data_IF_074397908038
#
_entry.id   IF_074397908038
#
_cell.length_a   1.000
_cell.length_b   1.000
_cell.length_c   1.000
_cell.angle_alpha   90.00
_cell.angle_beta   90.00
_cell.angle_gamma   90.00
#
_symmetry.space_group_name_H-M   'P 1'
#
loop_
_entity.id
_entity.type
_entity.pdbx_description
1 polymer ?
#
# COMPACT_ATOMS: atom_id res chain seq x y z
N UNK A 1 -16.03 -23.76 4.76
CA UNK A 1 -16.21 -23.01 5.90
C UNK A 1 -15.78 -21.41 5.75
N UNK A 2 -16.97 -20.55 5.91
CA UNK A 2 -17.00 -19.39 5.59
C UNK A 2 -16.58 -18.93 6.98
N UNK A 3 -15.60 -18.11 7.08
CA UNK A 3 -15.03 -17.52 8.87
C UNK A 3 -15.94 -16.30 8.64
N UNK A 4 -16.29 -15.84 9.79
CA UNK A 4 -17.18 -15.05 10.33
C UNK A 4 -16.51 -13.80 9.94
N UNK A 5 -17.36 -12.66 9.37
CA UNK A 5 -16.97 -10.74 9.11
C UNK A 5 -16.64 -10.39 11.08
N UNK A 6 -16.23 -9.96 11.66
CA UNK A 6 -15.90 -9.76 12.75
C UNK A 6 -16.88 -8.09 12.62
N UNK A 7 -17.92 -7.99 12.89
CA UNK A 7 -18.19 -6.48 12.96
C UNK A 7 -17.78 -5.65 14.62
N UNK A 8 -17.43 -4.33 14.29
CA UNK A 8 -17.11 -3.98 15.45
C UNK A 8 -17.80 -4.12 16.68
N UNK A 9 -19.50 -4.42 16.67
CA UNK A 9 -20.08 -4.67 17.88
C UNK A 9 -20.05 -6.33 18.44
N UNK A 10 -19.57 -6.68 17.83
CA UNK A 10 -19.22 -8.42 18.10
C UNK A 10 -17.53 -8.36 18.58
N UNK A 11 -16.64 -7.37 18.44
CA UNK A 11 -14.86 -7.32 18.80
C UNK A 11 -15.21 -6.90 20.29
N UNK A 12 -16.06 -5.81 20.12
CA UNK A 12 -16.42 -4.97 21.63
C UNK A 12 -17.52 -5.67 22.51
N UNK A 13 -18.11 -5.99 22.16
CA UNK A 13 -19.22 -7.04 23.03
C UNK A 13 -17.94 -8.21 23.36
N UNK A 14 -17.30 -8.77 22.52
CA UNK A 14 -16.83 -9.75 23.45
C UNK A 14 -15.02 -9.77 24.04
N UNK A 15 -14.79 -8.51 23.70
CA UNK A 15 -14.34 -7.68 25.24
C UNK A 15 -14.73 -7.04 26.06
N UNK A 16 -15.90 -7.03 26.25
CA UNK A 16 -16.42 -6.33 27.54
C UNK A 16 -17.31 -7.39 28.43
N UNK A 17 -17.06 -8.79 27.57
CA UNK A 17 -17.87 -9.84 28.29
C UNK A 17 -16.77 -10.61 28.86
N UNK A 18 -15.59 -10.37 28.88
CA UNK A 18 -14.61 -10.42 30.41
C UNK A 18 -14.65 -9.50 31.10
N UNK A 19 -15.06 -8.31 31.19
CA UNK A 19 -15.13 -7.67 32.14
C UNK A 19 -15.70 -7.87 33.60
N UNK A 20 -16.65 -8.85 33.75
CA UNK A 20 -17.93 -9.06 34.90
C UNK A 20 -17.89 -10.27 34.85
N UNK A 21 -16.87 -10.63 35.55
CA UNK A 21 -16.93 -12.26 35.73
C UNK A 21 -15.76 -12.27 36.77
N UNK A 22 -15.32 -12.08 38.32
CA UNK A 22 -14.75 -12.81 39.31
C UNK A 22 -14.87 -13.88 39.53
N UNK A 23 -14.08 -14.67 38.58
CA UNK A 23 -14.30 -16.12 39.16
C UNK A 23 -12.86 -16.41 39.56
N UNK A 24 -12.65 -16.94 40.57
CA UNK A 24 -11.08 -17.00 41.29
C UNK A 24 -10.86 -18.57 40.51
N UNK A 25 -10.35 -18.50 39.26
CA UNK A 25 -9.40 -19.66 38.41
C UNK A 25 -7.81 -19.31 38.89
N UNK A 26 -7.06 -20.47 39.08
CA UNK A 26 -5.60 -20.36 39.34
C UNK A 26 -4.51 -20.27 38.43
N UNK A 27 -3.53 -20.05 38.49
CA UNK A 27 -2.64 -18.87 37.69
C UNK A 27 -1.78 -19.28 36.23
N UNK A 28 -2.94 -20.17 35.57
CA UNK A 28 -2.47 -20.92 33.85
C UNK A 28 -3.41 -20.50 33.39
N UNK A 29 -4.37 -19.41 32.78
CA UNK A 29 -4.78 -19.09 31.71
C UNK A 29 -4.16 -18.11 31.06
N UNK A 30 -3.57 -18.68 29.80
CA UNK A 30 -3.27 -18.07 28.80
C UNK A 30 -4.34 -16.85 28.15
N UNK A 31 -4.20 -16.12 28.37
CA UNK A 31 -5.26 -14.86 27.38
C UNK A 31 -4.58 -14.87 26.21
N UNK A 32 -5.41 -15.78 25.03
CA UNK A 32 -5.16 -15.92 23.83
C UNK A 32 -5.14 -14.73 23.19
N UNK A 33 -3.91 -14.34 22.51
CA UNK A 33 -3.83 -13.08 22.08
C UNK A 33 -5.45 -13.28 20.80
N UNK A 34 -5.62 -11.94 20.52
CA UNK A 34 -6.54 -12.27 19.57
C UNK A 34 -5.71 -11.58 18.24
N UNK A 35 -5.70 -13.01 17.03
CA UNK A 35 -5.17 -12.50 15.70
C UNK A 35 -5.12 -11.57 15.25
N UNK A 36 -3.73 -11.06 14.87
CA UNK A 36 -3.98 -9.74 14.46
C UNK A 36 -4.18 -10.14 13.37
N UNK A 37 -5.92 -8.70 12.31
CA UNK A 37 -6.03 -9.13 10.85
C UNK A 37 -5.19 -9.21 10.19
N UNK A 38 -5.40 -9.54 8.78
CA UNK A 38 -4.22 -9.77 7.72
C UNK A 38 -4.55 -8.25 6.90
N UNK A 39 -6.21 -7.67 6.59
CA UNK A 39 -5.73 -6.87 6.19
C UNK A 39 -7.02 -6.07 7.27
N UNK A 40 -6.65 -4.16 7.21
CA UNK A 40 -7.69 -3.43 7.83
C UNK A 40 -8.52 -2.32 6.40
N UNK A 41 -9.68 -2.39 6.18
CA UNK A 41 -10.59 -0.82 5.58
C UNK A 41 -11.01 -0.41 6.72
N UNK A 42 -10.65 1.15 6.52
CA UNK A 42 -11.27 1.96 7.27
C UNK A 42 -12.32 3.10 6.40
N UNK A 43 -13.04 3.57 6.68
CA UNK A 43 -13.65 4.58 5.95
C UNK A 43 -14.54 5.74 6.67
N UNK A 44 -14.20 6.66 6.08
CA UNK A 44 -14.51 7.72 6.83
C UNK A 44 -13.45 8.75 7.50
N UNK A 45 -13.78 9.85 8.23
CA UNK A 45 -12.69 10.67 8.87
C UNK A 45 -12.33 11.75 8.14
N UNK A 46 -10.82 12.05 8.50
CA UNK A 46 -9.89 12.48 7.62
C UNK A 46 -9.04 11.03 7.11
N UNK A 47 -8.13 11.70 6.04
CA UNK A 47 -6.93 10.75 5.68
C UNK A 47 -6.42 10.10 6.77
N UNK A 48 -5.55 11.39 7.38
CA UNK A 48 -4.82 10.67 8.52
C UNK A 48 -5.55 9.76 9.46
N UNK A 49 -6.45 10.17 9.95
CA UNK A 49 -7.32 9.68 11.06
C UNK A 49 -7.56 8.07 10.44
N UNK A 50 -7.89 8.00 9.41
CA UNK A 50 -8.04 6.76 8.34
C UNK A 50 -7.27 5.77 8.60
N UNK A 51 -5.85 6.55 7.97
CA UNK A 51 -4.53 5.84 8.19
C UNK A 51 -4.17 5.66 9.11
N UNK A 52 -4.03 6.31 10.47
CA UNK A 52 -3.87 6.17 11.72
C UNK A 52 -4.80 4.62 12.10
N UNK A 53 -6.15 5.00 12.48
CA UNK A 53 -6.69 3.75 12.65
C UNK A 53 -6.39 2.66 11.51
N UNK A 54 -6.34 2.63 10.32
CA UNK A 54 -6.11 1.28 9.82
C UNK A 54 -4.87 0.98 9.99
N UNK A 55 -4.12 1.06 10.63
CA UNK A 55 -2.49 0.75 11.28
C UNK A 55 -2.72 0.37 12.64
N UNK A 56 -3.52 0.93 13.15
CA UNK A 56 -4.25 0.78 14.94
C UNK A 56 -4.54 -0.46 14.90
N UNK A 57 -5.65 -0.97 13.82
CA UNK A 57 -6.63 -2.27 13.89
C UNK A 57 -5.13 -3.48 13.51
N UNK A 58 -4.49 -3.30 12.49
CA UNK A 58 -3.12 -4.17 12.59
C UNK A 58 -2.10 -4.38 13.59
N UNK A 59 -2.44 -3.98 14.27
CA UNK A 59 -1.33 -4.17 15.98
C UNK A 59 -0.54 -2.81 15.89
N UNK A 60 -0.56 -1.97 15.10
CA UNK A 60 -0.02 -0.94 14.98
C UNK A 60 1.23 -0.77 14.48
N UNK A 61 1.66 0.48 13.98
CA UNK A 61 3.13 0.49 13.00
C UNK A 61 4.26 -0.13 14.12
N UNK A 62 4.46 -0.46 14.93
CA UNK A 62 5.32 -1.33 16.16
C UNK A 62 5.28 -2.42 15.73
N UNK A 63 4.15 -2.98 14.88
CA UNK A 63 4.37 -4.66 14.12
C UNK A 63 5.02 -4.77 13.10
N UNK A 64 5.48 -3.55 12.34
CA UNK A 64 5.81 -3.52 11.42
C UNK A 64 7.10 -2.66 11.08
N UNK A 65 7.82 -1.83 12.19
CA UNK A 65 9.06 -1.24 11.87
C UNK A 65 9.49 -1.27 13.74
N UNK A 66 10.30 -1.73 13.69
CA UNK A 66 11.09 -1.93 14.82
C UNK A 66 12.28 -0.54 15.13
N UNK A 67 12.42 0.04 16.83
CA UNK A 67 13.23 0.77 16.92
C UNK A 67 14.64 0.82 16.59
N UNK A 68 15.53 2.05 15.63
CA UNK A 68 16.63 2.15 14.87
C UNK A 68 16.57 1.67 13.26
N UNK A 69 15.33 1.27 12.92
CA UNK A 69 15.17 1.08 11.53
C UNK A 69 15.31 2.39 10.24
N UNK A 70 15.68 1.81 9.22
CA UNK A 70 15.60 2.98 8.03
C UNK A 70 14.30 2.20 7.20
N UNK A 71 13.60 3.39 7.22
CA UNK A 71 11.98 2.85 6.60
C UNK A 71 12.00 3.86 5.12
N UNK A 72 11.70 2.83 4.45
CA UNK A 72 11.57 3.36 3.06
C UNK A 72 10.09 3.67 2.88
N UNK A 73 9.73 5.05 3.05
CA UNK A 73 7.66 5.09 2.42
C UNK A 73 7.53 5.65 1.37
N UNK A 74 6.69 4.74 -0.16
CA UNK A 74 7.05 4.54 -1.67
C UNK A 74 5.64 4.85 -1.36
N UNK A 75 5.18 6.57 -1.48
CA UNK A 75 3.95 7.15 -2.70
C UNK A 75 4.46 6.66 -3.63
N UNK A 76 2.80 7.43 -4.12
CA UNK A 76 3.07 7.63 -5.74
C UNK A 76 3.23 9.03 -6.06
N UNK A 77 3.70 9.37 -6.66
CA UNK A 77 4.34 10.73 -6.82
C UNK A 77 4.79 10.61 -8.87
N UNK A 78 3.66 10.09 -9.13
CA UNK A 78 4.14 9.66 -10.69
C UNK A 78 3.41 11.27 -11.50
N UNK A 79 2.94 12.54 -11.35
CA UNK A 79 2.48 13.21 -12.17
C UNK A 79 2.74 14.47 -11.63
N UNK A 80 2.64 15.77 -12.61
CA UNK A 80 2.58 16.99 -12.41
C UNK A 80 1.32 17.63 -12.12
N UNK A 81 0.26 17.09 -10.77
CA UNK A 81 -1.19 17.43 -10.58
C UNK A 81 -1.03 17.80 -9.08
N UNK A 82 -2.15 18.49 -9.25
CA UNK A 82 -2.51 18.93 -7.38
C UNK A 82 -3.10 17.98 -6.93
N UNK A 83 -3.25 18.21 -5.51
CA UNK A 83 -3.44 17.45 -4.91
C UNK A 83 -5.71 17.63 -4.99
N UNK A 84 -5.94 16.19 -4.92
CA UNK A 84 -7.37 16.08 -4.92
C UNK A 84 -7.82 15.35 -5.64
N UNK A 85 -6.99 15.32 -7.53
CA UNK A 85 -7.42 14.54 -8.79
C UNK A 85 -7.49 13.36 -8.42
N UNK A 86 -6.65 12.41 -7.55
CA UNK A 86 -6.03 11.08 -7.56
C UNK A 86 -5.36 10.47 -8.05
N UNK A 87 -4.47 11.24 -8.86
CA UNK A 87 -3.50 10.99 -9.64
C UNK A 87 -2.30 10.79 -8.93
N UNK A 88 -1.91 10.94 -7.67
CA UNK A 88 -0.63 10.82 -6.85
C UNK A 88 -1.46 10.78 -5.54
N UNK A 89 -0.72 9.92 -4.68
CA UNK A 89 -1.11 9.75 -3.19
C UNK A 89 -1.01 10.90 -2.53
N UNK A 90 -2.31 11.02 -1.61
CA UNK A 90 -2.70 12.26 -0.46
C UNK A 90 -1.05 12.53 0.00
N UNK A 91 -0.81 13.63 0.60
CA UNK A 91 0.08 13.73 1.05
C UNK A 91 -0.31 13.98 2.51
N UNK A 92 -1.51 14.00 3.23
CA UNK A 92 -2.27 13.59 4.34
C UNK A 92 -1.54 12.27 5.21
N UNK A 93 -1.84 10.96 4.19
CA UNK A 93 -1.79 9.87 4.03
C UNK A 93 -0.12 9.82 4.72
N UNK A 94 0.50 10.21 3.47
CA UNK A 94 2.22 10.08 3.44
C UNK A 94 2.08 10.95 4.83
N UNK A 95 2.00 11.82 5.29
CA UNK A 95 2.37 12.77 6.49
C UNK A 95 2.48 11.52 7.80
N UNK A 96 1.16 10.84 7.58
CA UNK A 96 0.81 10.62 9.07
C UNK A 96 1.46 9.37 9.33
N UNK A 97 1.63 8.19 8.38
CA UNK A 97 2.27 7.04 7.96
C UNK A 97 3.89 7.17 8.42
N UNK A 98 4.27 8.34 7.82
CA UNK A 98 5.75 8.89 8.30
C UNK A 98 5.44 9.27 9.87
N UNK A 99 4.73 9.89 10.27
CA UNK A 99 4.74 10.30 12.01
C UNK A 99 4.84 8.91 12.59
N UNK A 100 3.81 8.12 12.46
CA UNK A 100 3.86 6.52 12.76
C UNK A 100 5.22 5.83 13.03
N UNK A 101 5.92 5.70 11.61
CA UNK A 101 7.35 5.31 11.61
C UNK A 101 8.11 5.89 12.55
N UNK A 102 7.85 7.26 12.74
CA UNK A 102 8.99 8.43 14.03
C UNK A 102 8.53 7.48 15.32
N UNK A 103 7.55 7.35 15.61
CA UNK A 103 6.66 7.31 16.85
C UNK A 103 6.83 5.82 16.98
N UNK A 104 7.09 4.45 16.11
CA UNK A 104 7.88 3.29 16.27
C UNK A 104 9.22 3.37 16.28
N UNK A 105 9.79 4.73 16.61
CA UNK A 105 11.40 4.65 16.67
C UNK A 105 12.11 4.19 15.76
N UNK A 106 11.69 4.51 14.28
CA UNK A 106 12.57 4.60 13.14
C UNK A 106 13.27 5.50 13.21
N UNK A 107 14.67 5.51 12.97
CA UNK A 107 15.85 6.26 12.72
C UNK A 107 15.95 7.20 11.93
N UNK A 108 15.05 6.59 10.24
CA UNK A 108 15.50 7.51 9.28
C UNK A 108 14.21 6.73 8.63
N UNK A 109 13.59 7.70 8.32
CA UNK A 109 12.53 7.76 7.00
C UNK A 109 12.90 8.18 5.71
N UNK A 110 13.16 8.02 4.35
CA UNK A 110 13.11 8.69 3.16
C UNK A 110 12.00 8.06 2.30
N UNK A 111 11.82 9.27 1.60
CA UNK A 111 10.38 9.36 0.41
C UNK A 111 10.97 9.69 -0.57
N UNK A 112 11.03 8.49 -1.52
CA UNK A 112 10.95 8.85 -3.18
C UNK A 112 9.80 8.12 -3.93
N UNK A 113 10.28 8.76 -5.10
CA UNK A 113 9.30 7.68 -6.44
C UNK A 113 10.07 8.16 -7.94
N UNK A 114 10.36 7.76 -8.65
CA UNK A 114 10.68 7.31 -10.04
C UNK A 114 9.18 8.45 -10.44
N UNK A 115 9.49 9.67 -10.74
CA UNK A 115 8.06 10.35 -11.49
C UNK A 115 7.88 10.33 -12.97
N UNK A 116 6.50 10.17 -13.63
CA UNK A 116 6.51 10.62 -15.06
C UNK A 116 6.55 11.80 -15.62
N UNK A 117 6.42 12.31 -15.15
CA UNK A 117 6.66 13.94 -15.34
C UNK A 117 7.86 14.92 -15.05
N UNK A 118 8.32 16.04 -14.77
CA UNK A 118 9.49 16.71 -13.73
C UNK A 118 9.43 16.20 -12.62
N UNK A 119 10.55 15.94 -11.84
CA UNK A 119 10.28 15.64 -10.32
C UNK A 119 10.25 16.69 -9.38
N UNK A 120 10.55 17.44 -9.72
CA UNK A 120 10.39 18.35 -8.72
C UNK A 120 8.81 19.43 -9.00
N UNK A 121 8.34 19.32 -10.09
CA UNK A 121 7.12 19.83 -10.20
C UNK A 121 6.03 18.67 -9.71
N UNK A 122 6.11 17.44 -9.94
CA UNK A 122 5.58 16.18 -9.37
C UNK A 122 5.38 15.99 -7.44
N UNK A 123 6.54 16.65 -7.00
CA UNK A 123 6.89 16.53 -5.68
C UNK A 123 6.08 17.83 -5.05
N UNK A 124 6.43 18.87 -5.87
CA UNK A 124 6.21 20.19 -5.14
C UNK A 124 4.12 20.04 -5.63
N UNK A 125 3.61 20.09 -6.47
CA UNK A 125 2.45 20.01 -6.86
C UNK A 125 1.44 19.30 -6.21
N UNK A 126 2.03 17.82 -6.36
CA UNK A 126 1.44 16.61 -5.12
C UNK A 126 1.44 16.99 -3.46
N UNK A 127 2.14 17.64 -3.24
CA UNK A 127 2.33 18.40 -2.05
C UNK A 127 3.54 17.29 -0.73
N UNK A 128 3.43 16.46 -1.62
CA UNK A 128 4.23 15.09 -0.47
C UNK A 128 5.37 15.92 0.12
N UNK A 129 6.50 16.26 -1.11
CA UNK A 129 7.23 16.84 -0.27
C UNK A 129 7.11 18.09 0.37
N UNK A 130 6.30 18.59 0.75
CA UNK A 130 6.16 19.38 2.03
C UNK A 130 5.71 18.84 3.18
N UNK A 131 4.64 18.02 2.98
CA UNK A 131 4.20 16.83 3.93
C UNK A 131 5.35 15.71 4.54
N UNK A 132 5.76 15.28 3.91
CA UNK A 132 6.99 14.12 4.37
C UNK A 132 8.29 15.26 5.13
N UNK A 133 8.65 15.89 4.37
CA UNK A 133 9.68 16.98 5.34
C UNK A 133 9.08 17.67 6.58
N UNK A 134 7.53 17.91 6.80
CA UNK A 134 6.82 18.57 7.79
C UNK A 134 6.95 17.41 9.21
N UNK A 135 6.29 16.12 8.36
CA UNK A 135 7.05 14.93 8.95
C UNK A 135 8.06 14.44 9.39
N UNK A 136 9.42 15.20 9.15
CA UNK A 136 10.75 15.00 9.19
C UNK A 136 11.20 13.63 8.50
N UNK A 137 10.51 13.50 7.63
CA UNK A 137 11.23 12.45 6.73
C UNK A 137 12.74 13.05 5.57
N UNK A 138 13.29 12.85 5.32
CA UNK A 138 14.36 13.06 4.11
C UNK A 138 12.98 12.63 2.44
N UNK A 139 13.29 13.48 1.89
CA UNK A 139 12.73 13.22 0.61
C UNK A 139 14.04 13.77 -0.45
N UNK A 140 13.84 12.53 -1.37
CA UNK A 140 14.91 12.32 -2.17
C UNK A 140 14.20 12.43 -4.04
N UNK A 141 15.08 12.98 -4.80
CA UNK A 141 14.87 12.67 -6.05
C UNK A 141 15.72 11.80 -6.42
N UNK A 142 15.04 11.22 -7.11
CA UNK A 142 15.53 9.61 -7.56
C UNK A 142 16.74 10.03 -8.84
N UNK A 143 18.36 9.64 -8.43
CA UNK A 143 19.47 10.12 -9.63
C UNK A 143 20.13 8.63 -10.45
N UNK A 144 19.41 8.87 -11.61
CA UNK A 144 20.34 7.69 -12.59
C UNK A 144 21.64 7.12 -12.28
N UNK A 145 22.45 7.69 -11.52
CA UNK A 145 23.36 6.67 -10.90
C UNK A 145 23.20 6.08 -9.66
N UNK A 146 22.43 5.97 -8.81
CA UNK A 146 21.82 4.83 -7.70
C UNK A 146 21.62 4.04 -8.00
N UNK A 147 20.87 3.71 -9.75
CA UNK A 147 20.34 1.85 -10.00
C UNK A 147 21.76 0.97 -9.86
N UNK A 148 21.11 -0.15 -9.23
CA UNK A 148 21.93 -0.70 -9.42
C UNK A 148 21.20 -2.37 -10.10
N UNK A 149 21.91 -3.01 -11.06
CA UNK A 149 21.53 -3.90 -11.87
C UNK A 149 21.20 -5.29 -10.57
N UNK A 150 19.82 -5.70 -10.62
CA UNK A 150 19.54 -6.55 -10.09
C UNK A 150 18.74 -8.07 -10.65
N UNK A 151 19.23 -9.14 -10.17
CA UNK A 151 18.86 -10.26 -11.06
C UNK A 151 17.67 -10.83 -10.12
N UNK A 152 16.62 -11.23 -10.82
CA UNK A 152 15.67 -12.00 -10.60
C UNK A 152 15.22 -13.55 -10.92
N UNK A 153 16.25 -14.44 -10.35
CA UNK A 153 16.83 -15.59 -10.55
C UNK A 153 15.49 -16.80 -10.92
N UNK A 154 14.23 -16.26 -9.96
CA UNK A 154 12.69 -17.02 -10.13
C UNK A 154 11.99 -16.50 -11.45
N UNK A 155 12.45 -15.16 -12.29
CA UNK A 155 11.66 -14.70 -12.86
C UNK A 155 11.49 -15.43 -14.05
N UNK A 156 10.13 -15.11 -14.33
CA UNK A 156 9.63 -15.70 -15.44
C UNK A 156 9.76 -15.39 -16.67
N UNK A 157 9.98 -14.38 -17.09
CA UNK A 157 10.07 -13.30 -17.87
C UNK A 157 11.21 -12.41 -17.66
N UNK A 158 11.23 -11.02 -16.69
CA UNK A 158 11.78 -10.32 -16.20
C UNK A 158 12.94 -11.35 -15.40
N UNK A 159 13.98 -11.32 -16.28
CA UNK A 159 15.66 -11.55 -15.40
C UNK A 159 16.50 -10.77 -14.54
N UNK A 160 16.69 -9.62 -15.30
CA UNK A 160 17.46 -8.42 -14.52
C UNK A 160 16.53 -7.59 -14.96
N UNK A 161 16.90 -6.53 -14.16
CA UNK A 161 16.64 -4.62 -14.12
C UNK A 161 17.43 -3.68 -13.21
N UNK A 162 17.30 -2.21 -13.58
CA UNK A 162 18.18 -1.79 -12.47
C UNK A 162 17.35 -1.53 -11.74
N UNK A 163 17.55 -1.55 -10.31
CA UNK A 163 16.36 -1.10 -8.98
C UNK A 163 17.41 -0.02 -8.43
N UNK A 164 16.50 0.90 -7.95
CA UNK A 164 17.25 2.17 -6.90
C UNK A 164 17.77 1.92 -5.95
N UNK A 165 19.40 1.92 -5.39
CA UNK A 165 20.24 1.30 -4.83
C UNK A 165 19.44 1.17 -3.07
N UNK A 166 18.33 2.58 -3.04
CA UNK A 166 18.47 2.30 -1.53
C UNK A 166 16.99 1.74 -1.07
N UNK A 167 16.39 0.88 -2.16
CA UNK A 167 15.28 0.25 -2.16
C UNK A 167 15.76 -1.67 -2.07
N UNK A 168 16.93 -1.30 -2.01
CA UNK A 168 17.46 -2.89 -1.95
C UNK A 168 17.83 -3.43 -0.30
N UNK A 169 17.24 -4.50 -0.17
CA UNK A 169 17.98 -5.18 1.09
C UNK A 169 19.02 -4.45 1.73
N UNK A 170 19.79 -4.69 2.66
CA UNK A 170 21.25 -4.09 3.06
C UNK A 170 21.11 -2.50 3.04
N UNK A 171 20.64 -2.07 2.63
CA UNK A 171 20.59 -0.43 2.11
C UNK A 171 18.93 0.11 3.15
N UNK A 172 18.41 -0.77 3.38
CA UNK A 172 17.61 -0.18 3.94
C UNK A 172 16.52 -1.36 5.03
N UNK A 173 15.80 -1.20 5.80
CA UNK A 173 14.91 -2.30 7.26
C UNK A 173 13.68 -2.48 6.26
N UNK A 174 12.75 -1.58 5.94
CA UNK A 174 11.47 -1.82 5.42
C UNK A 174 11.28 -0.95 4.04
N UNK A 175 10.24 -1.42 3.81
CA UNK A 175 9.66 -0.31 2.16
C UNK A 175 8.17 -0.92 2.91
N UNK A 176 7.43 0.93 3.20
CA UNK A 176 6.13 0.99 3.07
C UNK A 176 5.35 1.09 1.87
N UNK A 177 4.42 0.75 1.22
CA UNK A 177 4.12 0.88 -0.54
C UNK A 177 2.93 1.70 -0.01
N UNK A 178 3.00 2.72 -1.10
CA UNK A 178 1.45 3.71 -0.62
C UNK A 178 0.93 4.52 -1.71
N UNK A 179 0.76 3.23 -2.54
CA UNK A 179 -0.60 3.68 -3.80
C UNK A 179 -1.89 4.43 -3.64
N UNK A 180 -2.06 4.93 -4.74
CA UNK A 180 -3.04 5.60 -4.75
C UNK A 180 -4.46 4.73 -5.96
N UNK A 181 -5.36 4.38 -5.49
CA UNK A 181 -6.43 3.72 -6.12
C UNK A 181 -6.81 4.70 -7.13
N UNK A 182 -6.38 4.33 -8.45
CA UNK A 182 -6.96 5.03 -9.67
C UNK A 182 -7.00 4.00 -10.87
N UNK A 183 -7.95 5.09 -11.87
CA UNK A 183 -8.05 4.39 -13.32
C UNK A 183 -7.03 4.25 -13.71
N UNK A 184 -6.50 3.43 -14.37
CA UNK A 184 -5.06 3.09 -15.66
C UNK A 184 -5.28 2.54 -16.67
N UNK A 185 -5.02 2.88 -18.08
CA UNK A 185 -5.10 2.09 -19.45
C UNK A 185 -4.48 1.12 -19.86
N UNK A 186 -3.47 1.37 -18.78
CA UNK A 186 -2.56 -0.04 -18.82
C UNK A 186 -2.52 -0.76 -17.16
N UNK A 187 -2.32 -2.47 -17.02
CA UNK A 187 -2.49 -3.50 -17.57
C UNK A 187 -3.93 -3.23 -17.86
N UNK A 188 -4.58 -4.48 -19.09
CA UNK A 188 -5.55 -4.19 -19.23
C UNK A 188 -6.34 -5.39 -18.10
N UNK A 189 -7.63 -5.17 -18.06
CA UNK A 189 -8.33 -6.48 -17.20
C UNK A 189 -8.64 -7.51 -18.16
N UNK A 190 -8.97 -9.00 -17.63
CA UNK A 190 -9.20 -10.16 -18.28
C UNK A 190 -11.06 -10.03 -18.84
N UNK A 191 -11.53 -9.12 -18.42
CA UNK A 191 -12.98 -8.30 -18.99
C UNK A 191 -12.71 -7.40 -20.29
N UNK A 192 -11.62 -6.76 -20.36
CA UNK A 192 -11.14 -6.21 -21.48
C UNK A 192 -11.61 -4.09 -21.41
N UNK A 193 -11.57 -4.04 -19.64
CA UNK A 193 -12.44 -3.21 -19.30
C UNK A 193 -10.68 -2.01 -18.62
N UNK A 194 -10.94 -1.34 -18.91
CA UNK A 194 -9.75 0.10 -18.04
C UNK A 194 -9.12 -1.00 -17.10
N UNK A 195 -7.64 -0.99 -17.06
CA UNK A 195 -6.71 -1.51 -16.21
C UNK A 195 -6.74 -0.41 -14.27
N UNK A 196 -6.48 -0.71 -13.23
CA UNK A 196 -5.96 0.14 -12.11
C UNK A 196 -5.03 0.06 -11.58
N UNK A 197 -4.49 1.10 -11.23
CA UNK A 197 -3.29 1.30 -10.55
C UNK A 197 -3.62 1.10 -9.21
N UNK A 198 -2.76 0.36 -8.19
CA UNK A 198 -2.47 -0.01 -7.14
C UNK A 198 -1.18 -0.53 -6.67
N UNK A 199 -0.80 -1.54 -5.50
CA UNK A 199 0.34 -2.28 -4.82
C UNK A 199 1.68 -1.93 -5.89
N UNK A 200 1.00 -3.38 -6.23
CA UNK A 200 2.05 -3.59 -7.30
C UNK A 200 2.49 -2.67 -8.41
N UNK A 201 1.53 -2.02 -9.21
CA UNK A 201 1.90 -0.98 -10.33
C UNK A 201 3.14 0.27 -9.20
N UNK A 202 2.43 0.38 -8.26
CA UNK A 202 3.47 0.96 -7.21
C UNK A 202 4.55 0.76 -7.31
N UNK A 203 5.04 -0.33 -6.80
CA UNK A 203 5.79 -0.77 -7.32
C UNK A 203 7.22 -0.73 -8.47
N UNK A 204 6.52 0.10 -9.47
CA UNK A 204 7.33 0.08 -10.56
C UNK A 204 8.04 1.59 -10.41
N UNK A 205 7.93 2.59 -9.52
CA UNK A 205 8.25 3.58 -8.96
C UNK A 205 9.59 3.44 -8.15
N UNK A 206 10.40 2.98 -8.08
CA UNK A 206 11.53 2.47 -7.48
C UNK A 206 12.48 1.64 -8.66
N UNK A 207 11.97 1.05 -10.03
CA UNK A 207 12.54 0.60 -11.47
C UNK A 207 13.37 1.80 -12.21
N UNK A 208 14.59 1.53 -12.34
CA UNK A 208 15.25 2.42 -12.97
C UNK A 208 14.73 2.28 -14.81
N UNK A 209 15.81 2.84 -15.93
CA UNK A 209 15.75 2.42 -17.01
C UNK A 209 14.29 3.21 -17.67
N UNK A 210 14.88 1.95 -18.73
CA UNK A 210 13.11 2.35 -19.62
C UNK A 210 12.32 1.53 -19.26
N UNK A 211 11.57 2.25 -18.07
CA UNK A 211 10.21 1.24 -17.37
C UNK A 211 9.37 1.22 -18.47
N UNK A 212 8.88 1.51 -19.47
CA UNK A 212 7.95 2.14 -20.33
C UNK A 212 8.09 0.36 -20.94
N UNK A 213 9.26 -0.28 -21.38
CA UNK A 213 9.16 -2.00 -21.47
C UNK A 213 8.53 -2.70 -20.55
N UNK A 214 8.63 -2.40 -18.82
CA UNK A 214 7.58 -3.43 -18.26
C UNK A 214 6.40 -3.66 -18.85
N UNK A 215 5.74 -2.73 -19.50
CA UNK A 215 3.79 -2.90 -19.93
C UNK A 215 4.06 -3.71 -21.00
N UNK A 216 5.51 -4.55 -21.49
CA UNK A 216 5.27 -5.45 -22.29
C UNK A 216 5.32 -7.30 -22.02
N UNK A 217 4.33 -7.68 -21.44
CA UNK A 217 4.08 -8.45 -20.50
C UNK A 217 4.43 -7.99 -18.55
N UNK A 218 3.42 -7.15 -18.51
CA UNK A 218 3.21 -6.25 -17.47
C UNK A 218 2.69 -7.48 -16.60
N UNK A 219 1.91 -8.09 -16.38
CA UNK A 219 1.57 -9.44 -15.32
C UNK A 219 2.33 -10.03 -15.00
N UNK A 220 3.64 -10.86 -15.59
CA UNK A 220 4.25 -11.55 -15.25
C UNK A 220 6.32 -10.33 -14.44
N UNK A 221 6.04 -9.32 -15.65
CA UNK A 221 7.01 -8.41 -15.35
C UNK A 221 7.15 -7.94 -14.05
N UNK A 222 6.21 -7.74 -13.94
CA UNK A 222 5.71 -6.95 -12.32
C UNK A 222 5.79 -7.88 -11.11
N UNK A 223 5.13 -9.02 -11.70
CA UNK A 223 5.50 -10.25 -10.55
C UNK A 223 7.07 -10.78 -10.06
N UNK A 224 7.46 -10.79 -11.09
CA UNK A 224 8.76 -11.28 -11.16
C UNK A 224 9.39 -10.42 -9.98
N UNK A 225 9.28 -9.19 -10.42
CA UNK A 225 9.86 -7.87 -9.71
C UNK A 225 9.51 -8.11 -7.95
N UNK A 226 8.36 -7.97 -8.36
CA UNK A 226 7.80 -8.39 -6.78
C UNK A 226 8.38 -9.73 -6.12
N UNK A 227 9.13 -10.62 -6.62
CA UNK A 227 9.26 -11.94 -5.72
C UNK A 227 10.71 -11.43 -5.01
N UNK A 228 11.43 -10.45 -5.61
CA UNK A 228 12.85 -10.18 -4.70
C UNK A 228 12.96 -8.73 -4.09
N UNK A 229 11.92 -7.99 -4.40
CA UNK A 229 11.82 -6.43 -4.12
C UNK A 229 10.66 -6.49 -3.50
N UNK A 230 10.25 -6.56 -1.99
CA UNK A 230 8.89 -6.45 -1.63
C UNK A 230 8.50 -5.23 -0.58
N UNK A 231 7.28 -4.78 -0.54
CA UNK A 231 6.80 -4.19 0.35
C UNK A 231 6.24 -5.35 1.60
N UNK A 232 7.16 -4.02 2.82
CA UNK A 232 6.54 -5.41 3.90
C UNK A 232 5.26 -4.52 4.99
N UNK A 233 5.05 -3.66 4.22
CA UNK A 233 3.42 -2.85 4.67
C UNK A 233 3.09 -2.60 3.13
N UNK A 234 1.87 -2.56 2.87
CA UNK A 234 0.88 -1.69 1.40
C UNK A 234 -0.46 -1.12 1.90
N UNK A 235 -0.31 0.48 1.61
CA UNK A 235 -1.52 1.03 2.55
C UNK A 235 -2.36 1.86 0.96
N UNK A 236 -3.33 1.53 0.53
CA UNK A 236 -4.28 2.17 -0.79
C UNK A 236 -4.74 2.93 0.44
N UNK A 237 -4.67 4.10 -1.02
CA UNK A 237 -4.93 5.58 -0.72
C UNK A 237 -6.10 4.99 -1.55
N UNK A 238 -7.13 5.36 -1.02
CA UNK A 238 -8.71 5.30 -1.95
C UNK A 238 -9.08 6.27 -1.20
N UNK A 239 -9.02 7.89 -1.10
CA UNK A 239 -9.36 8.84 -0.41
C UNK A 239 -10.26 9.72 -1.48
N UNK A 240 -9.30 9.79 -2.61
CA UNK A 240 -10.18 10.36 -4.22
C UNK A 240 -9.26 9.11 -4.72
N UNK A 241 -10.39 8.79 -5.36
CA UNK A 241 -10.55 7.43 -6.50
C UNK A 241 -10.66 8.29 -7.93
N UNK A 242 -9.99 8.45 -8.66
CA UNK A 242 -9.64 9.10 -9.92
C UNK A 242 -9.90 7.67 -10.76
N UNK A 243 -11.74 7.98 -11.40
CA UNK A 243 -12.47 6.67 -12.24
C UNK A 243 -12.02 6.37 -13.82
N UNK A 244 -12.01 7.66 -13.66
CA UNK A 244 -11.71 7.66 -15.62
C UNK A 244 -10.65 8.59 -16.18
N UNK A 245 -10.26 8.25 -17.13
CA UNK A 245 -8.71 9.24 -17.84
C UNK A 245 -7.59 9.15 -17.13
N UNK A 246 -7.62 8.47 -16.29
CA UNK A 246 -5.94 8.12 -15.39
C UNK A 246 -5.35 7.34 -16.59
N UNK A 247 -4.09 7.49 -16.02
CA UNK A 247 -3.39 7.45 -15.02
C UNK A 247 -2.89 9.15 -14.27
N UNK A 248 -3.42 9.91 -15.32
CA UNK A 248 -2.83 11.60 -14.67
C UNK A 248 -4.00 12.02 -14.68
N UNK A 249 -5.37 11.75 -15.33
CA UNK A 249 -6.55 12.68 -14.77
C UNK A 249 -6.39 14.05 -15.07
N UNK A 250 -7.26 14.96 -14.32
CA UNK A 250 -7.37 16.52 -14.17
C UNK A 250 -7.90 16.75 -14.03
N UNK A 251 -9.35 16.35 -14.21
CA UNK A 251 -10.27 16.89 -13.88
C UNK A 251 -11.17 16.08 -12.46
N UNK A 252 -11.80 17.13 -11.29
CA UNK A 252 -12.94 16.44 -10.65
C UNK A 252 -13.40 15.81 -10.88
N UNK A 253 -14.43 16.50 -12.14
CA UNK A 253 -15.70 15.41 -12.33
C UNK A 253 -15.48 13.73 -12.57
N UNK A 254 -13.75 13.40 -12.54
CA UNK A 254 -13.68 11.84 -13.11
C UNK A 254 -13.14 11.74 -11.36
N UNK A 255 -13.16 12.15 -10.75
CA UNK A 255 -12.46 11.80 -9.21
C UNK A 255 -14.05 11.76 -8.39
N UNK A 256 -13.55 10.28 -7.86
CA UNK A 256 -14.91 9.72 -6.21
C UNK A 256 -14.32 10.19 -5.26
N UNK A 257 -15.28 10.62 -4.45
CA UNK A 257 -14.18 10.61 -2.87
C UNK A 257 -14.51 9.78 -2.11
N UNK A 258 -14.34 8.75 -1.97
CA UNK A 258 -14.46 7.10 -1.20
C UNK A 258 -13.66 7.44 0.72
N UNK A 259 -13.22 8.26 0.65
CA UNK A 259 -12.40 8.13 2.09
C UNK A 259 -11.80 7.19 2.89
N UNK A 260 -11.17 6.44 1.86
CA UNK A 260 -11.34 4.88 2.49
C UNK A 260 -9.83 4.50 2.57
N UNK A 261 -8.49 3.95 3.65
CA UNK A 261 -8.00 3.46 3.80
C UNK A 261 -7.91 2.07 3.87
N UNK A 262 -7.27 1.13 3.03
CA UNK A 262 -7.11 -0.28 3.06
C UNK A 262 -5.38 -0.40 3.28
N UNK A 263 -4.86 -1.44 4.78
CA UNK A 263 -3.81 -1.80 4.73
C UNK A 263 -3.41 -3.14 4.99
N UNK A 264 -1.89 -3.78 4.86
CA UNK A 264 -1.86 -5.14 5.34
C UNK A 264 -0.48 -5.06 4.69
N UNK A 265 0.08 -6.20 5.37
CA UNK A 265 1.25 -7.39 4.70
C UNK A 265 1.35 -7.64 3.75
N UNK A 266 0.30 -8.65 3.77
CA UNK A 266 -0.72 -9.10 2.34
C UNK A 266 -0.64 -8.20 1.13
N UNK A 267 -0.09 -7.83 -0.01
CA UNK A 267 -0.22 -6.94 -0.69
C UNK A 267 -0.77 -7.55 -1.59
N UNK A 268 -0.72 -9.13 -2.27
CA UNK A 268 -2.22 -9.59 -3.03
C UNK A 268 -3.57 -9.39 -2.17
N UNK A 269 -3.74 -9.27 -1.24
CA UNK A 269 -4.84 -9.69 -0.66
C UNK A 269 -5.41 -7.87 -0.25
N UNK A 270 -4.33 -6.93 -0.30
CA UNK A 270 -4.61 -5.79 0.05
C UNK A 270 -4.98 -5.21 -1.60
N UNK A 271 -4.16 -5.31 -2.57
CA UNK A 271 -4.64 -4.83 -3.96
C UNK A 271 -6.04 -5.52 -4.26
N UNK A 272 -6.23 -6.92 -4.12
CA UNK A 272 -7.51 -7.40 -4.30
C UNK A 272 -8.67 -6.77 -3.19
N UNK A 273 -8.70 -5.61 -2.11
CA UNK A 273 -9.50 -5.44 -1.84
C UNK A 273 -9.67 -4.12 -2.51
N UNK A 274 -8.35 -3.40 -3.08
CA UNK A 274 -8.53 -1.83 -3.96
C UNK A 274 -9.51 -2.01 -4.98
N UNK A 275 -9.12 -3.69 -5.73
CA UNK A 275 -9.82 -4.08 -6.59
C UNK A 275 -11.80 -4.28 -6.60
N UNK A 276 -12.09 -4.31 -5.27
CA UNK A 276 -13.39 -4.90 -5.01
C UNK A 276 -13.95 -3.00 -5.17
N UNK A 277 -13.14 -2.15 -3.91
CA UNK A 277 -13.38 -1.10 -3.64
C UNK A 277 -13.50 -0.31 -4.91
N UNK A 278 -12.58 -0.41 -6.06
CA UNK A 278 -13.13 0.22 -7.25
C UNK A 278 -14.24 -0.01 -8.10
N UNK A 279 -15.06 -1.50 -8.08
CA UNK A 279 -16.29 -2.05 -8.58
C UNK A 279 -15.83 -3.23 -9.74
N UNK A 280 -14.64 -3.61 -9.24
CA UNK A 280 -14.12 -4.44 -9.91
C UNK A 280 -14.24 -6.39 -9.50
N UNK A 281 -13.49 -7.12 -10.08
CA UNK A 281 -13.43 -8.63 -9.31
C UNK A 281 -12.02 -8.42 -9.41
N UNK A 282 -11.53 -9.22 -7.99
CA UNK A 282 -9.92 -9.18 -8.15
C UNK A 282 -9.45 -9.96 -9.39
N UNK A 283 -10.05 -11.16 -9.71
CA UNK A 283 -9.15 -11.75 -10.96
C UNK A 283 -8.69 -11.19 -12.13
N UNK A 284 -9.88 -9.93 -12.07
CA UNK A 284 -9.69 -8.93 -13.68
C UNK A 284 -8.48 -8.75 -13.70
N UNK A 285 -7.58 -8.30 -12.54
CA UNK A 285 -5.99 -8.03 -12.93
C UNK A 285 -5.45 -9.19 -12.71
N UNK A 286 -4.98 -9.45 -14.30
CA UNK A 286 -3.96 -10.78 -14.22
C UNK A 286 -2.68 -11.63 -13.53
N UNK A 287 -2.49 -10.31 -13.24
CA UNK A 287 -0.86 -10.09 -12.71
C UNK A 287 -1.14 -10.11 -10.70
N UNK A 288 -2.44 -9.85 -10.45
CA UNK A 288 -3.12 -10.73 -9.13
C UNK A 288 -3.34 -11.78 -9.04
N UNK A 289 -4.02 -12.51 -10.27
CA UNK A 289 -3.80 -14.06 -10.17
C UNK A 289 -2.20 -14.64 -9.91
N UNK A 290 -1.40 -13.94 -11.10
CA UNK A 290 -0.18 -15.19 -10.96
C UNK A 290 0.47 -14.59 -9.76
N UNK A 291 0.16 -13.73 -9.40
CA UNK A 291 1.00 -13.22 -7.51
C UNK A 291 0.76 -14.34 -6.62
N UNK A 292 -0.47 -14.96 -6.74
CA UNK A 292 -1.56 -15.68 -5.79
C UNK A 292 -0.77 -16.79 -6.09
N UNK A 293 -0.83 -17.58 -7.70
CA UNK A 293 -0.52 -18.25 -7.99
C UNK A 293 1.07 -18.74 -7.72
N UNK A 294 1.96 -17.92 -7.72
CA UNK A 294 3.29 -18.23 -7.02
C UNK A 294 3.65 -17.69 -5.77
N UNK A 295 2.49 -17.63 -5.11
CA UNK A 295 2.70 -17.54 -3.55
C UNK A 295 3.06 -16.59 -2.74
N UNK A 296 2.84 -15.40 -3.97
CA UNK A 296 3.31 -13.74 -3.03
C UNK A 296 2.13 -13.25 -1.79
N UNK A 297 1.02 -14.01 -1.87
CA UNK A 297 -0.05 -13.78 -1.18
C UNK A 297 -1.73 -14.44 -1.63
N UNK A 298 -2.72 -13.56 -0.89
CA UNK A 298 -3.51 -14.56 -1.60
C UNK A 298 -5.04 -13.78 -1.91
N UNK A 299 -5.34 -14.30 -3.12
CA UNK A 299 -6.66 -13.63 -3.88
C UNK A 299 -7.83 -13.74 -3.67
N UNK A 300 -8.09 -14.50 -3.07
CA UNK A 300 -9.21 -15.13 -2.13
C UNK A 300 -9.32 -14.49 -0.82
N UNK A 301 -10.15 -13.77 -0.75
CA UNK A 301 -10.35 -12.80 0.62
C UNK A 301 -11.25 -13.33 1.48
N UNK A 302 -12.10 -14.86 1.10
CA UNK A 302 -12.43 -15.29 1.94
C UNK A 302 -11.27 -16.39 3.03
N UNK A 303 -10.38 -15.74 2.40
CA UNK A 303 -9.56 -16.98 3.24
C UNK A 303 -8.30 -16.03 3.91
N UNK A 304 -8.59 -14.40 3.94
CA UNK A 304 -8.01 -13.12 4.45
C UNK A 304 -9.31 -12.42 5.95
N UNK A 305 -7.99 -12.76 7.10
CA UNK A 305 -9.13 -12.14 8.05
C UNK A 305 -8.76 -10.37 7.63
N UNK A 306 -10.08 -9.81 7.54
CA UNK A 306 -10.03 -8.78 7.18
C UNK A 306 -10.92 -7.84 8.69
N UNK A 307 -10.80 -6.50 9.00
CA UNK A 307 -11.39 -5.84 9.87
C UNK A 307 -11.92 -4.77 9.25
N UNK A 308 -13.48 -4.50 9.13
CA UNK A 308 -13.61 -3.10 8.66
C UNK A 308 -13.76 -1.97 9.47
N UNK A 309 -13.94 -0.53 9.30
CA UNK A 309 -14.31 0.16 10.62
C UNK A 309 -14.52 1.47 9.83
N UNK A 310 -16.03 1.85 10.21
CA UNK A 310 -16.19 3.39 9.93
C UNK A 310 -16.09 4.18 10.43
N UNK A 311 -15.33 5.51 10.31
CA UNK A 311 -14.88 6.54 11.43
C UNK A 311 -16.17 7.56 10.88
N UNK A 312 -16.65 8.23 11.98
CA UNK A 312 -17.84 9.19 11.80
C UNK A 312 -17.42 10.48 11.43
#
# INVERSE_FOLDING_TARGET
MAYPIITRREFVTGAATVAVGTVLLGPNRLFGTVPVPDVSVVRGGSAAAATRRALELLGGMNHYVASGDTVIVKPNIGWDTRVGLGADTNPEVVKEVITMCFEAGAKKVKVFDNTCNEPRRCYQSSGIEAAAKSAGAEVEFMNENRYDQIDFPNGVRLKSWPVYRDALPGNRDKIINIPVLKHHSLPKTKSGKPGISLGFKNMMGIMGGNRGQIHNGFEENIVDFCTVIRADLTIVDATNVLRRNGPRGGRLADVEKLDTIIAGADMVAVDAWGVKTFGYEPDDLIYLSEANRRGLGHIDLSRVVTVEERLS
#
